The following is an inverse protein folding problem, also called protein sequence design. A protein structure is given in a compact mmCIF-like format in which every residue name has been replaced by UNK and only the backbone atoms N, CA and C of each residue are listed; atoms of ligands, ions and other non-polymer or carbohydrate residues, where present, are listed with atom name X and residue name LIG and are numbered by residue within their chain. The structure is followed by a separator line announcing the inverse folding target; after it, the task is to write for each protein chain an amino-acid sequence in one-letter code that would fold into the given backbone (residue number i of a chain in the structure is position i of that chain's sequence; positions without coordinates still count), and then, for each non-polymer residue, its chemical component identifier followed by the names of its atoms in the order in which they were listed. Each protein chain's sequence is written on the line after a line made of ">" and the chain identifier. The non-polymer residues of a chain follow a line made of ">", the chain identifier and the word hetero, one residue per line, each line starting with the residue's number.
data_IF_737855960072
#
_entry.id   IF_737855960072
#
_cell.length_a   1.000
_cell.length_b   1.000
_cell.length_c   1.000
_cell.angle_alpha   90.00
_cell.angle_beta   90.00
_cell.angle_gamma   90.00
#
_symmetry.space_group_name_H-M   'P 1'
#
loop_
_entity.id
_entity.type
_entity.pdbx_description
1 polymer ?
#
# COMPACT_ATOMS: atom_id res chain seq x y z
N UNK A 1 -18.87 -29.44 -22.06
CA UNK A 1 -20.15 -29.65 -22.23
C UNK A 1 -19.91 -30.64 -23.39
N UNK A 2 -19.20 -30.35 -24.61
CA UNK A 2 -19.17 -31.67 -25.75
C UNK A 2 -18.16 -32.52 -25.10
N UNK A 3 -17.66 -33.14 -24.42
CA UNK A 3 -16.83 -34.23 -23.74
C UNK A 3 -18.34 -34.98 -23.27
N UNK A 4 -18.97 -34.42 -22.43
CA UNK A 4 -20.37 -34.88 -21.78
C UNK A 4 -21.25 -35.41 -23.01
N UNK A 5 -21.53 -34.94 -23.95
CA UNK A 5 -22.68 -35.48 -24.73
C UNK A 5 -21.77 -36.56 -26.07
N UNK A 6 -20.44 -36.19 -26.01
CA UNK A 6 -19.87 -37.78 -26.39
C UNK A 6 -19.91 -38.90 -25.64
N UNK A 7 -19.93 -38.47 -24.69
CA UNK A 7 -19.56 -39.86 -23.07
C UNK A 7 -21.05 -40.10 -23.00
N UNK A 8 -22.18 -39.68 -23.58
CA UNK A 8 -23.49 -39.78 -22.99
C UNK A 8 -23.84 -39.63 -21.98
N UNK A 9 -23.52 -38.58 -21.50
CA UNK A 9 -24.07 -38.56 -19.94
C UNK A 9 -24.77 -37.18 -20.21
N UNK A 10 -24.99 -36.39 -21.51
CA UNK A 10 -25.96 -35.28 -21.38
C UNK A 10 -27.00 -35.37 -22.95
N UNK A 11 -27.56 -34.77 -22.84
CA UNK A 11 -28.03 -34.91 -24.75
C UNK A 11 -27.84 -33.79 -24.90
N UNK A 12 -27.87 -33.66 -26.76
CA UNK A 12 -27.37 -33.04 -27.12
C UNK A 12 -27.85 -31.39 -26.95
N UNK A 13 -29.24 -31.20 -26.10
CA UNK A 13 -30.23 -30.22 -25.93
C UNK A 13 -30.00 -29.34 -24.56
N UNK A 14 -28.84 -30.12 -23.55
CA UNK A 14 -28.39 -28.93 -22.79
C UNK A 14 -27.20 -28.54 -22.71
N UNK A 15 -26.16 -28.44 -24.34
CA UNK A 15 -25.28 -27.56 -25.35
C UNK A 15 -26.34 -26.29 -25.10
N UNK A 16 -27.69 -26.55 -25.71
CA UNK A 16 -27.59 -25.29 -25.95
C UNK A 16 -28.32 -24.68 -24.75
N UNK A 17 -28.98 -25.67 -23.58
CA UNK A 17 -29.81 -24.63 -22.74
C UNK A 17 -28.23 -23.79 -21.76
N UNK A 18 -27.02 -24.57 -22.18
CA UNK A 18 -26.16 -23.89 -21.17
C UNK A 18 -25.61 -22.80 -22.11
N UNK A 19 -25.50 -22.85 -23.27
CA UNK A 19 -24.99 -21.85 -24.21
C UNK A 19 -26.04 -20.55 -23.88
N UNK A 20 -27.37 -20.67 -23.70
CA UNK A 20 -28.08 -19.86 -23.60
C UNK A 20 -28.10 -18.59 -22.32
N UNK A 21 -28.05 -20.12 -21.09
CA UNK A 21 -27.66 -19.30 -19.97
C UNK A 21 -26.50 -18.80 -20.06
N UNK A 22 -25.43 -19.10 -20.10
CA UNK A 22 -24.23 -19.13 -20.34
C UNK A 22 -24.03 -17.48 -20.37
N UNK A 23 -24.97 -17.08 -22.02
CA UNK A 23 -24.96 -15.98 -22.67
C UNK A 23 -25.53 -14.63 -21.91
N UNK A 24 -26.39 -15.08 -21.70
CA UNK A 24 -27.63 -13.96 -20.78
C UNK A 24 -27.12 -13.93 -19.10
N UNK A 25 -26.25 -14.87 -18.39
CA UNK A 25 -24.99 -14.25 -17.56
C UNK A 25 -24.30 -13.48 -17.88
N UNK A 26 -24.04 -13.75 -18.58
CA UNK A 26 -22.91 -12.55 -19.50
C UNK A 26 -23.42 -11.28 -19.57
N UNK A 27 -24.41 -11.05 -20.37
CA UNK A 27 -25.28 -9.97 -20.98
C UNK A 27 -25.78 -9.35 -19.41
N UNK A 28 -26.31 -9.94 -18.66
CA UNK A 28 -26.82 -9.19 -17.15
C UNK A 28 -25.63 -8.89 -16.14
N UNK A 29 -24.65 -9.68 -16.21
CA UNK A 29 -23.39 -9.42 -15.12
C UNK A 29 -22.78 -7.86 -15.77
N UNK A 30 -22.42 -7.78 -17.14
CA UNK A 30 -22.14 -6.82 -17.57
C UNK A 30 -22.29 -5.46 -17.26
N UNK A 31 -23.69 -5.04 -17.27
CA UNK A 31 -24.02 -4.04 -16.55
C UNK A 31 -24.56 -3.93 -15.19
N UNK A 32 -24.59 -5.02 -14.35
CA UNK A 32 -25.35 -5.12 -12.94
C UNK A 32 -23.47 -4.67 -12.41
N UNK A 33 -22.46 -4.91 -12.53
CA UNK A 33 -20.96 -4.83 -12.28
C UNK A 33 -20.75 -3.03 -12.57
N UNK A 34 -20.98 -2.97 -13.57
CA UNK A 34 -20.78 -1.11 -14.20
C UNK A 34 -21.96 -0.39 -13.22
N UNK A 35 -22.78 -0.92 -12.72
CA UNK A 35 -23.95 0.09 -12.08
C UNK A 35 -23.79 -0.56 -10.45
N UNK A 36 -23.17 -1.48 -9.93
CA UNK A 36 -22.67 -1.76 -8.74
C UNK A 36 -22.82 -0.53 -7.76
N UNK A 37 -21.49 0.19 -7.78
CA UNK A 37 -21.25 1.37 -7.12
C UNK A 37 -22.37 2.16 -7.12
N UNK A 38 -23.17 2.63 -8.40
CA UNK A 38 -24.55 3.67 -8.09
C UNK A 38 -25.50 3.07 -7.67
N UNK A 39 -25.33 1.53 -7.38
CA UNK A 39 -26.55 0.93 -6.99
C UNK A 39 -26.45 1.13 -5.61
N UNK A 40 -25.10 0.39 -4.96
CA UNK A 40 -24.81 1.16 -3.59
C UNK A 40 -24.66 2.15 -3.23
N UNK A 41 -24.24 2.87 -3.82
CA UNK A 41 -24.67 4.38 -3.28
C UNK A 41 -25.62 4.87 -3.01
N UNK A 42 -26.88 4.46 -4.03
CA UNK A 42 -28.98 4.85 -3.80
C UNK A 42 -28.93 4.13 -2.66
N UNK A 43 -28.22 2.52 -2.24
CA UNK A 43 -29.19 1.80 -1.01
C UNK A 43 -27.99 1.74 0.23
N UNK A 44 -27.35 2.02 0.08
CA UNK A 44 -26.29 2.11 1.16
C UNK A 44 -26.82 2.78 2.57
N UNK A 45 -27.98 3.88 2.56
CA UNK A 45 -28.65 4.75 3.84
C UNK A 45 -29.52 3.52 4.01
N UNK A 46 -29.95 2.71 3.04
CA UNK A 46 -31.42 1.38 3.77
C UNK A 46 -30.24 0.57 4.23
N UNK A 47 -28.95 -0.03 4.08
CA UNK A 47 -28.41 -1.58 4.22
C UNK A 47 -27.95 -0.85 5.51
N UNK A 48 -27.23 0.36 5.99
CA UNK A 48 -27.25 1.18 7.42
C UNK A 48 -27.68 0.18 8.43
N UNK A 49 -29.38 0.13 8.31
CA UNK A 49 -30.15 -0.35 9.17
C UNK A 49 -30.15 -1.61 9.51
N UNK A 50 -29.46 -2.28 8.27
CA UNK A 50 -29.01 -4.02 8.71
C UNK A 50 -27.69 -4.31 9.12
N UNK A 51 -26.71 -3.29 9.33
CA UNK A 51 -25.22 -3.34 10.00
C UNK A 51 -25.67 -3.59 11.28
N UNK A 52 -25.12 -4.60 11.88
CA UNK A 52 -24.84 -5.34 12.89
C UNK A 52 -24.20 -3.96 14.01
N UNK A 53 -24.76 -4.18 15.28
CA UNK A 53 -23.44 -3.11 15.55
C UNK A 53 -21.87 -3.87 16.38
N UNK A 54 -22.15 -5.13 16.06
CA UNK A 54 -20.99 -5.86 16.27
C UNK A 54 -20.43 -5.74 15.30
N UNK A 55 -19.02 -5.14 15.41
CA UNK A 55 -17.45 -4.90 14.12
C UNK A 55 -17.15 -6.76 14.04
N UNK A 56 -17.28 -7.61 13.36
CA UNK A 56 -16.56 -8.54 13.07
C UNK A 56 -14.94 -8.06 13.63
N UNK A 57 -13.98 -9.59 13.97
CA UNK A 57 -12.51 -8.82 14.78
C UNK A 57 -11.87 -8.37 13.50
N UNK A 58 -11.84 -8.79 12.01
CA UNK A 58 -11.46 -8.01 11.05
C UNK A 58 -11.79 -6.95 10.94
N UNK A 59 -12.96 -6.65 11.07
CA UNK A 59 -13.09 -4.66 10.71
C UNK A 59 -13.16 -3.77 12.28
N UNK A 60 -12.29 -4.61 13.09
CA UNK A 60 -11.47 -3.37 13.94
C UNK A 60 -10.95 -2.83 13.80
N UNK A 61 -10.99 -1.40 13.95
CA UNK A 61 -10.44 -0.23 14.04
C UNK A 61 -9.02 -0.06 14.43
N UNK A 62 -7.91 -0.01 13.18
CA UNK A 62 -6.40 -0.48 13.81
C UNK A 62 -6.29 0.71 14.77
N UNK A 63 -5.84 0.00 15.78
CA UNK A 63 -5.26 0.94 16.94
C UNK A 63 -3.61 1.42 16.54
N UNK A 64 -3.46 2.46 16.27
CA UNK A 64 -2.19 2.94 16.23
C UNK A 64 -1.46 4.25 17.24
N UNK A 65 -2.23 3.65 18.38
CA UNK A 65 -1.81 3.68 19.56
C UNK A 65 -1.36 5.43 19.90
N UNK A 66 -0.14 5.44 20.93
CA UNK A 66 0.62 6.56 20.33
C UNK A 66 1.78 6.87 19.54
N UNK A 67 1.53 6.37 18.11
CA UNK A 67 2.44 6.11 17.53
C UNK A 67 2.22 7.56 16.38
N UNK A 68 3.26 8.90 16.34
CA UNK A 68 3.38 10.02 15.42
C UNK A 68 3.96 9.37 14.04
N UNK A 69 4.70 8.48 13.74
CA UNK A 69 5.31 8.62 12.46
C UNK A 69 4.72 6.59 12.14
N UNK A 70 4.69 6.54 10.90
CA UNK A 70 3.66 5.48 10.60
C UNK A 70 5.10 5.30 9.15
N UNK A 71 5.12 3.72 8.73
CA UNK A 71 5.72 3.30 7.80
C UNK A 71 5.46 2.79 7.03
N UNK A 72 4.92 2.62 5.92
CA UNK A 72 4.45 1.83 5.13
C UNK A 72 4.74 0.84 3.93
N UNK A 73 5.31 -0.15 4.58
CA UNK A 73 5.99 -1.18 3.74
C UNK A 73 7.27 -1.43 4.63
N UNK A 74 7.07 -3.05 5.08
CA UNK A 74 8.60 -3.36 6.30
C UNK A 74 9.37 -3.97 5.39
N UNK A 75 9.84 -3.87 4.38
CA UNK A 75 10.78 -4.49 3.58
C UNK A 75 12.11 -3.70 3.97
N UNK A 76 13.55 -3.82 2.86
CA UNK A 76 14.41 -3.42 3.99
C UNK A 76 14.66 -1.96 3.74
N UNK A 77 14.08 -1.20 2.91
CA UNK A 77 13.97 0.19 3.35
C UNK A 77 13.28 0.88 4.34
N UNK A 78 12.05 -0.08 4.76
CA UNK A 78 11.02 0.49 5.38
C UNK A 78 11.70 -0.13 6.92
N UNK A 79 12.07 -0.97 7.15
CA UNK A 79 12.94 -1.77 7.92
C UNK A 79 13.93 -0.73 8.36
N UNK A 80 14.64 -0.36 7.87
CA UNK A 80 16.13 0.61 8.36
C UNK A 80 15.77 1.95 8.47
N UNK A 81 14.42 2.74 8.25
CA UNK A 81 13.55 3.82 8.42
C UNK A 81 13.06 3.55 9.49
N UNK A 82 12.24 2.30 10.03
CA UNK A 82 11.77 1.99 10.58
C UNK A 82 12.70 2.41 12.18
N UNK A 83 13.49 1.54 11.87
CA UNK A 83 14.61 1.46 13.32
C UNK A 83 15.58 3.04 13.61
N UNK A 84 15.94 3.80 12.43
CA UNK A 84 16.48 5.00 12.55
C UNK A 84 15.31 5.66 13.32
N UNK A 85 13.81 6.18 12.96
CA UNK A 85 13.17 6.86 13.31
C UNK A 85 13.05 6.81 14.78
N UNK A 86 13.15 5.39 15.40
CA UNK A 86 12.80 4.61 16.44
C UNK A 86 13.95 5.10 17.48
N UNK A 87 15.14 5.19 16.98
CA UNK A 87 16.34 5.23 17.87
C UNK A 87 16.20 6.88 17.93
N UNK A 88 16.10 7.85 16.83
CA UNK A 88 15.41 9.44 17.40
C UNK A 88 14.50 9.60 18.23
N UNK A 89 13.47 9.03 17.94
CA UNK A 89 11.66 9.31 18.49
C UNK A 89 11.76 8.69 19.44
N UNK A 90 11.90 7.49 19.61
CA UNK A 90 11.75 6.40 20.71
C UNK A 90 10.90 5.86 20.27
N UNK A 91 9.59 5.17 21.44
CA UNK A 91 8.51 4.57 20.72
C UNK A 91 6.88 4.96 20.28
N UNK A 92 7.14 6.04 19.08
CA UNK A 92 6.16 6.49 18.37
C UNK A 92 6.40 6.09 17.00
N UNK A 93 6.64 5.07 17.10
CA UNK A 93 7.21 4.56 15.17
C UNK A 93 6.19 3.21 15.13
N UNK A 94 5.60 3.01 14.36
CA UNK A 94 4.42 2.20 13.95
C UNK A 94 4.97 2.02 12.04
N UNK A 95 4.77 0.57 11.98
CA UNK A 95 5.35 0.22 10.69
C UNK A 95 3.51 -0.77 10.03
N UNK A 96 3.15 -1.03 9.09
CA UNK A 96 2.60 -1.47 7.93
C UNK A 96 2.88 -2.50 7.64
N UNK A 97 2.41 -3.60 6.75
CA UNK A 97 3.06 -4.69 6.27
C UNK A 97 2.02 -5.82 5.50
N UNK A 98 1.95 -5.72 4.46
CA UNK A 98 0.63 -6.35 3.92
C UNK A 98 1.20 -8.40 4.17
N UNK A 99 2.66 -8.20 3.65
CA UNK A 99 2.28 -9.84 4.52
C UNK A 99 2.67 -10.37 5.51
N UNK A 100 1.30 -11.30 6.19
CA UNK A 100 1.57 -11.91 7.67
C UNK A 100 3.03 -11.80 7.93
N UNK A 101 3.88 -12.85 7.44
CA UNK A 101 5.04 -13.40 7.93
C UNK A 101 5.78 -12.37 8.40
N UNK A 102 6.11 -11.29 7.11
CA UNK A 102 6.93 -10.14 7.62
C UNK A 102 6.42 -9.69 9.08
N UNK A 103 5.18 -9.25 9.25
CA UNK A 103 4.40 -8.57 10.02
C UNK A 103 5.24 -9.78 11.33
N UNK A 104 4.93 -10.49 11.26
CA UNK A 104 4.95 -11.86 12.77
C UNK A 104 6.94 -11.94 13.12
N UNK A 105 7.76 -11.75 11.63
CA UNK A 105 8.83 -11.51 12.15
C UNK A 105 9.16 -10.43 12.74
N UNK A 106 8.62 -9.37 12.98
CA UNK A 106 8.72 -8.04 12.94
C UNK A 106 8.60 -8.22 14.05
N UNK A 107 7.43 -8.38 15.21
CA UNK A 107 6.62 -8.46 16.08
C UNK A 107 7.69 -9.27 16.96
N UNK A 108 8.24 -10.37 16.41
CA UNK A 108 8.97 -11.37 17.21
C UNK A 108 10.14 -10.70 17.50
N UNK A 109 10.67 -9.46 16.70
CA UNK A 109 12.05 -9.02 17.01
C UNK A 109 11.71 -7.53 17.90
N UNK A 110 10.69 -7.26 18.36
CA UNK A 110 10.32 -6.06 19.43
C UNK A 110 9.66 -5.17 18.95
N UNK A 111 9.74 -5.10 17.21
CA UNK A 111 9.12 -3.90 16.62
C UNK A 111 7.49 -3.61 16.31
N UNK A 112 7.07 -2.35 16.65
CA UNK A 112 5.50 -2.54 16.56
C UNK A 112 4.73 -2.45 14.83
N UNK A 113 4.49 -3.33 14.54
CA UNK A 113 4.16 -3.66 12.87
C UNK A 113 2.72 -4.22 13.28
N UNK A 114 1.49 -3.92 12.03
CA UNK A 114 0.22 -4.51 12.22
C UNK A 114 0.29 -4.37 10.54
N UNK A 115 -0.68 -5.29 10.79
CA UNK A 115 -1.09 -6.31 8.98
C UNK A 115 -1.60 -5.20 8.52
N UNK A 116 -1.46 -4.96 7.19
CA UNK A 116 -2.18 -3.93 6.25
C UNK A 116 -1.77 -3.73 4.79
N UNK A 117 -2.97 -3.73 3.92
CA UNK A 117 -2.64 -3.70 2.65
C UNK A 117 -3.13 -2.29 1.82
N UNK A 118 -1.49 -1.34 1.52
CA UNK A 118 -1.75 -0.03 1.09
C UNK A 118 -2.81 0.21 0.30
N UNK A 119 -2.83 -0.86 -0.52
CA UNK A 119 -3.89 -0.87 -1.86
C UNK A 119 -5.25 -1.52 -1.55
N UNK A 120 -5.51 -1.58 -0.46
CA UNK A 120 -6.89 -1.98 0.13
C UNK A 120 -7.67 -0.84 0.62
N UNK A 121 -8.55 -0.42 0.68
CA UNK A 121 -9.65 1.17 0.99
C UNK A 121 -10.01 0.53 2.25
N UNK A 122 -10.22 -1.06 2.48
CA UNK A 122 -10.95 -1.37 3.90
C UNK A 122 -9.57 -1.24 5.03
N UNK A 123 -8.19 -1.45 4.79
CA UNK A 123 -7.37 -0.97 5.42
C UNK A 123 -7.29 0.93 5.78
N UNK A 124 -7.48 1.10 5.16
CA UNK A 124 -7.95 2.81 4.99
C UNK A 124 -8.72 2.97 5.89
N UNK A 125 -9.84 2.59 5.96
CA UNK A 125 -11.21 2.97 6.51
C UNK A 125 -10.98 2.11 7.83
N UNK A 126 -10.31 1.54 8.21
CA UNK A 126 -10.11 1.07 9.70
C UNK A 126 -8.55 1.89 10.24
N UNK A 127 -7.93 2.42 9.85
CA UNK A 127 -6.86 3.05 10.24
C UNK A 127 -7.21 4.84 10.52
N UNK A 128 -8.81 5.07 10.05
CA UNK A 128 -9.74 5.98 10.25
C UNK A 128 -8.21 7.17 10.15
N UNK A 129 -7.16 7.66 9.02
CA UNK A 129 -6.24 9.11 9.56
C UNK A 129 -6.43 9.84 9.91
N UNK A 130 -7.84 10.48 9.77
CA UNK A 130 -8.21 12.00 10.10
C UNK A 130 -7.96 11.67 11.48
N UNK A 131 -8.19 10.38 12.31
CA UNK A 131 -8.42 10.69 13.90
C UNK A 131 -7.13 9.98 14.46
N UNK A 132 -6.41 9.54 13.59
CA UNK A 132 -4.80 8.98 13.91
C UNK A 132 -3.86 10.49 14.73
N UNK A 133 -3.02 10.25 15.44
CA UNK A 133 -1.87 10.66 16.36
C UNK A 133 -0.89 10.99 15.04
N UNK A 134 -0.80 10.17 14.08
CA UNK A 134 0.06 9.93 12.78
C UNK A 134 0.65 11.32 12.23
N UNK A 135 1.51 11.88 12.42
CA UNK A 135 1.73 13.39 11.63
C UNK A 135 2.78 13.27 10.37
N UNK A 136 3.25 12.04 10.72
CA UNK A 136 4.03 11.44 9.70
C UNK A 136 3.97 10.12 8.67
N UNK A 137 4.37 10.13 7.75
CA UNK A 137 4.10 8.82 7.04
C UNK A 137 5.01 8.42 6.16
N UNK A 138 5.75 7.93 6.08
CA UNK A 138 6.50 7.11 4.79
C UNK A 138 6.24 6.16 4.31
N UNK A 139 6.12 6.47 3.20
CA UNK A 139 5.83 5.15 1.94
C UNK A 139 7.11 4.16 1.33
N UNK A 140 7.42 2.98 1.86
CA UNK A 140 8.52 2.67 1.74
C UNK A 140 8.25 1.26 0.60
N UNK A 141 7.52 1.64 -0.39
CA UNK A 141 6.77 0.62 -1.26
C UNK A 141 7.06 0.52 -2.69
N UNK A 142 7.43 -0.57 -3.09
CA UNK A 142 8.17 -0.98 -3.92
C UNK A 142 7.56 -0.54 -5.50
N UNK A 143 6.20 -0.42 -5.58
CA UNK A 143 5.18 0.24 -6.50
C UNK A 143 4.76 1.74 -6.64
N UNK A 144 5.37 2.21 -7.37
CA UNK A 144 4.69 3.58 -7.58
C UNK A 144 3.23 4.20 -7.32
N UNK A 145 2.64 2.40 -8.06
CA UNK A 145 1.09 2.79 -8.21
C UNK A 145 0.37 2.63 -6.78
N UNK A 146 0.94 1.96 -6.07
CA UNK A 146 0.96 1.60 -4.84
C UNK A 146 0.75 3.45 -3.79
N UNK A 147 1.82 3.52 -4.13
CA UNK A 147 2.28 5.12 -3.42
C UNK A 147 1.16 6.07 -3.56
N UNK A 148 0.96 6.05 -5.38
CA UNK A 148 -0.11 6.84 -5.67
C UNK A 148 -1.74 6.44 -4.85
N UNK A 149 -1.88 5.35 -5.16
CA UNK A 149 -3.35 4.46 -4.11
C UNK A 149 -3.17 5.06 -3.04
N UNK A 150 -2.46 4.83 -1.75
CA UNK A 150 -2.08 5.25 -0.76
C UNK A 150 -2.21 6.84 -0.33
N UNK A 151 -1.74 7.70 -1.13
CA UNK A 151 -1.64 9.13 -0.84
C UNK A 151 -2.87 9.89 -1.18
N UNK A 152 -3.79 9.35 -2.09
CA UNK A 152 -4.92 9.34 -2.54
C UNK A 152 -6.22 9.07 -1.68
N UNK A 153 -6.17 7.83 -1.31
CA UNK A 153 -6.61 7.16 0.19
C UNK A 153 -6.63 8.21 1.41
N UNK A 154 -5.11 8.52 1.59
CA UNK A 154 -5.49 9.13 2.96
C UNK A 154 -6.00 10.58 2.84
N UNK A 155 -5.40 11.71 1.53
CA UNK A 155 -6.15 12.90 1.22
C UNK A 155 -7.49 12.64 1.10
N UNK A 156 -8.16 11.61 0.63
CA UNK A 156 -9.84 11.59 0.53
C UNK A 156 -10.24 11.46 2.11
N UNK A 157 -10.02 10.83 2.96
CA UNK A 157 -9.80 10.75 4.62
C UNK A 157 -9.38 11.67 5.61
N UNK A 158 -9.05 12.92 4.58
CA UNK A 158 -8.65 14.12 5.38
C UNK A 158 -7.71 13.84 6.55
N UNK A 159 -6.54 13.18 6.06
CA UNK A 159 -5.31 13.19 6.55
C UNK A 159 -4.65 14.16 6.41
N UNK A 160 -3.86 14.66 7.10
CA UNK A 160 -3.40 16.33 6.87
C UNK A 160 -1.87 16.71 7.44
N UNK A 161 -1.80 15.18 8.42
CA UNK A 161 -0.12 14.76 8.15
C UNK A 161 0.98 15.46 6.95
N UNK A 162 2.50 15.02 7.32
CA UNK A 162 3.39 14.79 6.42
C UNK A 162 3.40 13.74 5.71
N UNK A 163 3.47 13.94 4.68
CA UNK A 163 3.39 12.01 3.40
C UNK A 163 4.86 12.29 3.09
N UNK A 164 6.00 11.51 3.36
CA UNK A 164 6.89 11.53 2.31
C UNK A 164 7.33 9.87 1.64
N UNK A 165 8.15 10.10 0.53
CA UNK A 165 7.96 8.47 -0.08
C UNK A 165 9.31 8.12 -0.35
N UNK A 166 9.67 6.86 -0.28
CA UNK A 166 10.86 6.35 -1.30
C UNK A 166 10.59 6.20 -2.62
N UNK A 167 11.65 6.34 -3.51
CA UNK A 167 11.32 6.17 -4.77
C UNK A 167 12.29 5.14 -5.67
N UNK A 168 12.35 4.96 -6.69
CA UNK A 168 13.81 3.54 -6.97
C UNK A 168 14.22 4.73 -8.19
N UNK A 169 13.79 5.84 -9.23
CA UNK A 169 14.39 6.59 -9.78
C UNK A 169 13.38 8.01 -9.41
N UNK A 170 14.09 9.02 -10.40
CA UNK A 170 13.92 10.19 -9.69
C UNK A 170 12.95 10.58 -10.57
N UNK A 171 12.47 10.27 -12.10
CA UNK A 171 11.22 10.52 -12.27
C UNK A 171 9.83 10.47 -11.84
N UNK A 172 10.04 9.60 -10.83
CA UNK A 172 9.00 8.83 -9.82
C UNK A 172 8.66 10.01 -8.93
N UNK A 173 9.38 10.92 -8.61
CA UNK A 173 9.42 11.94 -7.36
C UNK A 173 8.10 13.26 -8.27
N UNK A 174 8.97 13.29 -9.52
CA UNK A 174 7.65 14.56 -9.65
C UNK A 174 6.05 13.94 -10.06
N UNK A 175 5.99 12.80 -9.99
CA UNK A 175 4.73 12.21 -10.22
C UNK A 175 3.96 12.22 -8.80
N UNK A 176 4.75 12.01 -7.68
CA UNK A 176 4.48 11.61 -6.47
C UNK A 176 4.57 13.45 -5.74
N UNK A 177 5.04 13.87 -6.25
CA UNK A 177 4.91 15.77 -6.21
C UNK A 177 3.44 16.08 -6.31
N UNK A 178 3.08 15.92 -7.85
CA UNK A 178 1.44 15.98 -8.19
C UNK A 178 0.66 15.33 -7.58
N UNK A 179 0.89 14.56 -6.49
CA UNK A 179 -0.35 13.45 -5.50
C UNK A 179 -0.38 14.14 -4.64
N UNK A 180 0.55 15.19 -4.39
CA UNK A 180 0.28 16.04 -3.03
C UNK A 180 1.59 15.61 -2.11
N UNK A 181 2.48 14.91 -2.01
CA UNK A 181 3.44 14.67 -0.83
C UNK A 181 4.29 15.40 -0.60
N UNK A 182 5.12 15.62 0.28
CA UNK A 182 5.64 16.80 1.00
C UNK A 182 7.38 16.33 0.61
N UNK A 183 7.45 15.18 0.66
CA UNK A 183 9.07 15.01 -0.27
C UNK A 183 9.14 13.40 -0.52
N UNK A 184 9.97 13.25 -1.58
CA UNK A 184 10.48 11.99 -2.00
C UNK A 184 11.82 11.99 -2.20
N UNK A 185 12.40 10.90 -1.96
CA UNK A 185 13.66 10.29 -1.73
C UNK A 185 14.21 8.96 -3.21
N UNK A 186 14.98 9.51 -4.00
CA UNK A 186 15.45 8.29 -4.79
C UNK A 186 16.47 7.75 -3.53
N UNK A 187 15.63 6.22 -4.12
CA UNK A 187 16.59 5.45 -3.17
C UNK A 187 18.25 4.63 -4.16
N UNK A 188 18.27 4.69 -5.47
CA UNK A 188 19.37 4.52 -6.46
C UNK A 188 20.29 5.49 -5.95
N UNK A 189 19.86 7.03 -6.39
CA UNK A 189 20.78 7.91 -5.98
C UNK A 189 21.45 8.13 -4.74
N UNK A 190 20.37 8.15 -3.95
CA UNK A 190 21.06 8.15 -2.10
C UNK A 190 21.77 7.02 -1.86
N UNK A 191 21.79 5.85 -2.62
CA UNK A 191 22.30 4.55 -2.06
C UNK A 191 23.98 4.47 -2.86
N UNK A 192 23.77 5.59 -4.08
CA UNK A 192 25.20 5.57 -4.98
C UNK A 192 26.19 6.84 -4.05
N UNK A 193 25.30 7.65 -3.72
CA UNK A 193 26.03 8.76 -3.25
C UNK A 193 26.78 8.03 -1.85
N UNK A 194 25.90 7.43 -1.13
CA UNK A 194 26.11 6.77 0.21
C UNK A 194 27.47 5.67 -0.22
N UNK A 195 27.39 5.13 -0.70
CA UNK A 195 28.42 4.49 -1.72
C UNK A 195 29.47 4.75 -1.74
N UNK A 196 29.78 5.57 -2.64
CA UNK A 196 30.64 6.08 -2.95
C UNK A 196 31.69 7.25 -1.49
N UNK A 197 30.87 7.99 -1.11
CA UNK A 197 30.99 8.25 0.44
C UNK A 197 32.05 7.43 1.16
N UNK A 198 31.13 6.07 1.70
CA UNK A 198 31.80 4.72 1.83
C UNK A 198 33.19 4.59 1.91
N UNK A 199 33.11 4.35 0.33
CA UNK A 199 34.65 3.66 -0.32
C UNK A 199 35.52 4.78 -0.03
N UNK A 200 35.37 5.87 -0.51
CA UNK A 200 35.90 7.23 -0.22
C UNK A 200 36.68 6.95 1.21
N UNK A 201 35.91 6.89 2.52
CA UNK A 201 36.05 7.38 3.56
C UNK A 201 36.95 5.85 4.19
N UNK A 202 37.19 4.49 3.25
CA UNK A 202 38.00 3.48 3.81
C UNK A 202 38.99 3.33 2.77
N UNK A 203 39.41 4.23 1.94
CA UNK A 203 40.18 3.95 0.83
C UNK A 203 41.07 4.86 0.13
N UNK A 204 42.80 4.50 0.80
CA UNK A 204 43.77 5.78 0.42
C UNK A 204 43.37 6.49 -0.94
N UNK A 205 43.25 6.04 -1.55
CA UNK A 205 42.93 6.33 -3.34
C UNK A 205 42.06 7.43 -3.38
N UNK A 206 41.41 7.60 -2.50
CA UNK A 206 40.38 8.51 -2.97
C UNK A 206 40.47 9.92 -2.83
N UNK A 207 42.11 10.19 -2.54
CA UNK A 207 42.96 11.62 -2.38
C UNK A 207 43.10 11.85 -3.96
N UNK A 208 42.36 11.67 -4.92
CA UNK A 208 42.08 11.50 -6.43
C UNK A 208 42.03 13.34 -6.06
N UNK A 209 42.52 13.97 -4.93
CA UNK A 209 41.85 15.41 -4.88
C UNK A 209 42.68 16.95 -6.01
N UNK A 210 42.18 17.28 -6.51
CA UNK A 210 43.01 18.53 -7.23
C UNK A 210 43.57 18.40 -8.57
N UNK A 211 43.20 17.14 -9.25
CA UNK A 211 43.35 17.38 -10.42
C UNK A 211 43.06 18.34 -11.61
N UNK A 212 43.14 19.44 -11.50
CA UNK A 212 43.00 20.86 -11.95
C UNK A 212 41.58 20.88 -13.11
N UNK A 213 40.96 21.55 -12.33
CA UNK A 213 39.52 22.66 -12.41
C UNK A 213 39.83 23.86 -12.69
N UNK A 214 41.41 24.21 -12.80
CA UNK A 214 41.67 25.72 -12.92
C UNK A 214 42.17 25.89 -14.58
N UNK A 215 41.30 26.34 -15.53
CA UNK A 215 41.30 26.47 -16.25
C UNK A 215 40.42 27.48 -17.14
#
# INVERSE_FOLDING_TARGET
>A
GSIGVASGWISSDWLVIIAIALSMTFILAAPLNSAAHTIYARVAGRLKLFETAERLPEDEPIKTGNAEVAIIGMGGVGTAAYDEMRRRYGDVVIGVDFYAETVEKHRKLGRKVVYGDAEDSDFWERVEPAKSRVNLVMLALPDIKAGIFAIRQMHQRGYQGQITASVRYEDEIRILKQEGINAAYSLYEEAGVGFANHVCAHMDHCHLQDAGLTS
#
